data_IF_379439604300
#
_entry.id   IF_379439604300
#
_cell.length_a   1.000
_cell.length_b   1.000
_cell.length_c   1.000
_cell.angle_alpha   90.00
_cell.angle_beta   90.00
_cell.angle_gamma   90.00
#
_symmetry.space_group_name_H-M   'P 1'
#
loop_
_entity.id
_entity.type
_entity.pdbx_description
1 polymer ?
#
# COMPACT_ATOMS: atom_id res chain seq x y z
N UNK A 1 -7.89 0.45 29.01
CA UNK A 1 -7.26 1.94 29.12
C UNK A 1 -6.76 2.25 27.66
N UNK A 2 -6.11 1.86 27.26
CA UNK A 2 -4.93 1.78 26.20
C UNK A 2 -5.66 1.20 24.64
N UNK A 3 -6.44 0.25 24.84
CA UNK A 3 -7.16 -0.43 23.73
C UNK A 3 -8.71 0.98 23.43
N UNK A 4 -9.46 1.24 24.18
CA UNK A 4 -10.22 2.33 24.00
C UNK A 4 -9.59 3.28 23.37
N UNK A 5 -8.53 3.95 23.62
CA UNK A 5 -7.81 4.86 23.02
C UNK A 5 -7.40 4.36 21.85
N UNK A 6 -6.86 3.59 21.59
CA UNK A 6 -6.38 2.68 20.28
C UNK A 6 -7.97 2.87 19.41
N UNK A 7 -9.04 2.43 19.27
CA UNK A 7 -9.82 2.26 18.63
C UNK A 7 -10.75 3.55 18.42
N UNK A 8 -10.86 5.04 19.34
CA UNK A 8 -11.01 6.16 19.14
C UNK A 8 -9.25 6.77 18.24
N UNK A 9 -8.71 6.81 18.36
CA UNK A 9 -7.70 7.06 17.48
C UNK A 9 -8.03 6.33 16.15
N UNK A 10 -8.36 5.29 15.71
CA UNK A 10 -8.71 4.98 14.52
C UNK A 10 -9.89 5.48 13.89
N UNK A 11 -10.76 5.47 14.90
CA UNK A 11 -12.27 6.24 14.26
C UNK A 11 -11.66 8.00 13.74
N UNK A 12 -10.93 8.67 15.23
CA UNK A 12 -10.58 10.29 14.30
C UNK A 12 -9.71 9.67 13.10
N UNK A 13 -8.81 9.13 13.26
CA UNK A 13 -7.98 8.89 11.73
C UNK A 13 -9.75 8.68 10.69
N UNK A 14 -10.04 7.77 10.93
CA UNK A 14 -10.53 7.46 9.41
C UNK A 14 -11.46 8.80 9.14
N UNK A 15 -12.51 9.86 10.48
CA UNK A 15 -13.15 10.90 10.08
C UNK A 15 -12.14 11.91 9.53
N UNK A 16 -11.12 12.50 10.40
CA UNK A 16 -10.08 13.26 9.51
C UNK A 16 -9.65 13.18 7.98
N UNK A 17 -9.37 11.64 7.75
CA UNK A 17 -8.98 11.55 6.07
C UNK A 17 -10.34 11.58 5.19
N UNK A 18 -11.42 11.54 5.94
CA UNK A 18 -12.59 11.63 4.92
C UNK A 18 -13.04 13.28 4.56
N UNK A 19 -12.90 14.22 5.93
CA UNK A 19 -12.88 15.44 5.46
C UNK A 19 -11.57 15.87 4.54
N UNK A 20 -10.34 15.63 4.54
CA UNK A 20 -9.33 15.73 4.04
C UNK A 20 -9.54 15.61 2.49
N UNK A 21 -9.82 14.14 2.19
CA UNK A 21 -10.62 13.86 1.07
C UNK A 21 -11.63 15.06 -0.08
N UNK A 22 -12.59 15.37 0.91
CA UNK A 22 -13.29 15.76 0.77
C UNK A 22 -12.47 17.82 0.41
N UNK A 23 -11.55 17.87 1.19
CA UNK A 23 -10.77 19.31 1.20
C UNK A 23 -10.01 19.34 -0.04
N UNK A 24 -9.45 18.37 -0.34
CA UNK A 24 -8.52 18.41 -1.64
C UNK A 24 -8.87 18.33 -2.91
N UNK A 25 -10.12 18.29 -2.72
CA UNK A 25 -11.14 18.67 -4.21
C UNK A 25 -11.25 19.87 -4.55
N UNK A 26 -11.26 20.36 -3.69
CA UNK A 26 -11.73 22.58 -3.97
C UNK A 26 -10.37 23.04 -3.45
N UNK A 27 -9.50 22.57 -2.86
CA UNK A 27 -7.74 23.08 -2.16
C UNK A 27 -6.88 23.49 -3.25
N UNK A 28 -6.79 24.71 -3.49
CA UNK A 28 -5.42 24.97 -4.57
C UNK A 28 -5.79 24.43 -5.96
N UNK A 29 -6.70 24.52 -6.39
CA UNK A 29 -6.98 24.04 -7.78
C UNK A 29 -6.90 25.38 -8.84
N UNK A 30 -7.19 26.27 -8.07
CA UNK A 30 -6.98 27.83 -9.25
C UNK A 30 -5.21 27.48 -9.70
N UNK A 31 -4.99 27.46 -11.02
CA UNK A 31 -3.48 27.52 -11.76
C UNK A 31 -2.90 26.19 -12.62
N UNK A 32 -3.79 25.25 -12.59
CA UNK A 32 -3.25 23.84 -12.93
C UNK A 32 -4.63 22.93 -13.24
N UNK A 33 -4.15 22.10 -14.11
CA UNK A 33 -5.49 21.04 -14.19
C UNK A 33 -5.49 20.53 -13.19
N UNK A 34 -6.65 20.70 -12.90
CA UNK A 34 -7.51 19.66 -11.62
C UNK A 34 -7.38 18.51 -11.50
N UNK A 35 -7.83 17.48 -12.92
CA UNK A 35 -7.34 16.34 -12.83
C UNK A 35 -6.13 15.68 -12.06
N UNK A 36 -5.02 16.55 -13.39
CA UNK A 36 -3.63 16.24 -12.49
C UNK A 36 -2.96 16.53 -11.13
N UNK A 37 -3.76 17.37 -10.54
CA UNK A 37 -2.86 18.08 -9.39
C UNK A 37 -4.18 16.81 -8.23
N UNK A 38 -4.90 16.31 -8.48
CA UNK A 38 -6.09 15.78 -7.87
C UNK A 38 -5.36 14.17 -7.67
N UNK A 39 -4.85 13.88 -9.06
CA UNK A 39 -4.33 12.29 -9.14
C UNK A 39 -2.89 11.96 -8.53
N UNK A 40 -2.06 13.20 -8.54
CA UNK A 40 -1.21 13.17 -8.03
C UNK A 40 -0.74 13.35 -6.30
N UNK A 41 -2.00 13.97 -5.80
CA UNK A 41 -2.24 14.00 -3.83
C UNK A 41 -2.82 12.93 -4.09
N UNK A 42 -3.50 12.14 -4.53
CA UNK A 42 -4.62 11.08 -4.37
C UNK A 42 -3.52 10.08 -4.62
N UNK A 43 -2.13 9.59 -5.16
CA UNK A 43 -1.21 8.52 -5.06
C UNK A 43 -0.59 8.66 -4.41
N UNK A 44 0.45 10.17 -3.85
CA UNK A 44 1.13 10.23 -2.32
C UNK A 44 -0.01 9.73 -1.73
N UNK A 45 -1.18 9.94 -1.12
CA UNK A 45 -1.47 9.21 -0.41
C UNK A 45 -1.90 8.12 -0.14
N UNK A 46 -2.55 7.60 -1.13
CA UNK A 46 -2.68 6.15 -1.66
C UNK A 46 -1.18 5.60 -1.11
N UNK A 47 -0.25 5.82 -1.39
CA UNK A 47 1.20 5.29 -1.39
C UNK A 47 1.16 5.05 0.41
N UNK A 48 0.90 6.77 0.94
CA UNK A 48 1.32 6.96 2.62
C UNK A 48 0.31 5.63 3.23
N UNK A 49 -0.46 5.35 2.74
CA UNK A 49 -1.65 4.56 4.09
C UNK A 49 -1.38 3.63 3.23
N UNK A 50 -0.72 3.02 2.26
CA UNK A 50 -0.02 1.68 1.95
C UNK A 50 1.40 1.37 3.13
N UNK A 51 1.87 2.34 3.06
CA UNK A 51 3.04 2.09 3.67
C UNK A 51 2.52 2.03 5.25
N UNK A 52 1.75 2.52 5.91
CA UNK A 52 1.35 2.65 6.87
C UNK A 52 0.85 1.73 7.18
N UNK A 53 -0.35 1.14 6.55
CA UNK A 53 -1.28 -0.32 6.72
C UNK A 53 -0.18 -1.01 6.80
N UNK A 54 0.60 -1.28 6.07
CA UNK A 54 1.83 -2.20 5.94
C UNK A 54 2.76 -2.25 7.65
N UNK A 55 3.33 -1.03 7.86
CA UNK A 55 3.75 -1.38 9.26
C UNK A 55 2.73 -1.49 10.36
N UNK A 56 1.41 -0.89 10.16
CA UNK A 56 0.60 -0.70 11.88
C UNK A 56 -0.04 -2.45 11.75
N UNK A 57 -0.48 -3.04 10.52
CA UNK A 57 -1.07 -4.23 10.67
C UNK A 57 -0.67 -5.47 10.40
N UNK A 58 0.89 -5.23 10.54
CA UNK A 58 2.21 -6.51 10.06
C UNK A 58 1.70 -7.71 10.75
N UNK A 59 1.02 -7.93 12.19
CA UNK A 59 0.66 -8.85 13.13
C UNK A 59 -0.44 -9.50 12.25
N UNK A 60 -1.38 -8.73 11.62
CA UNK A 60 -2.48 -9.58 10.88
C UNK A 60 -1.95 -10.14 9.79
N UNK A 61 -1.38 -9.24 8.85
CA UNK A 61 -0.23 -9.86 7.47
C UNK A 61 0.10 -10.95 7.52
N UNK A 62 1.08 -10.89 8.67
CA UNK A 62 2.13 -12.08 8.78
C UNK A 62 1.20 -13.54 9.45
N UNK A 63 0.22 -13.15 9.90
CA UNK A 63 -0.68 -14.55 10.02
C UNK A 63 -1.31 -14.78 8.56
N UNK A 64 -1.97 -13.80 8.24
CA UNK A 64 -2.66 -13.87 7.44
C UNK A 64 -1.91 -14.68 5.88
N UNK A 65 -1.22 -14.06 5.81
CA UNK A 65 -0.50 -14.11 4.76
C UNK A 65 0.87 -14.54 4.47
N UNK A 66 1.41 -14.50 5.27
CA UNK A 66 3.09 -15.27 5.41
C UNK A 66 2.88 -16.68 6.22
N UNK A 67 4.02 -17.44 5.21
CA UNK A 67 4.01 -18.68 5.96
C UNK A 67 5.45 -18.45 6.63
N UNK A 68 6.80 -18.08 6.09
CA UNK A 68 7.93 -18.11 6.03
C UNK A 68 8.66 -16.71 5.37
N UNK A 69 9.97 -16.46 5.72
CA UNK A 69 10.80 -15.74 4.99
C UNK A 69 10.64 -14.16 5.24
N UNK A 70 10.64 -13.32 4.46
CA UNK A 70 10.50 -12.19 4.52
C UNK A 70 8.69 -11.51 5.22
N UNK A 71 9.00 -10.76 6.27
CA UNK A 71 7.78 -10.22 6.94
C UNK A 71 7.28 -8.66 6.05
N UNK A 72 6.25 -8.55 6.32
CA UNK A 72 5.08 -7.66 6.15
C UNK A 72 5.98 -6.54 8.03
N UNK A 73 5.64 -5.76 7.40
CA UNK A 73 6.18 -4.33 8.92
C UNK A 73 6.81 -4.01 8.79
N UNK A 74 7.85 -3.59 7.68
CA UNK A 74 8.92 -2.79 7.82
C UNK A 74 8.38 -1.52 7.40
N UNK A 75 8.43 -0.61 7.99
CA UNK A 75 8.34 1.04 7.59
C UNK A 75 9.24 1.57 6.80
N UNK A 76 8.29 2.30 5.85
CA UNK A 76 9.00 2.81 4.57
C UNK A 76 8.37 2.07 3.29
N UNK A 77 8.08 0.57 3.57
CA UNK A 77 7.90 -0.32 2.74
C UNK A 77 6.26 -0.25 2.72
N UNK A 78 5.73 -0.44 1.30
CA UNK A 78 4.23 -0.71 0.88
C UNK A 78 4.36 -2.23 0.66
N UNK A 79 2.66 -2.26 1.28
CA UNK A 79 2.18 -4.17 1.25
C UNK A 79 2.75 -4.55 -0.26
N UNK A 80 2.54 -3.77 -1.41
CA UNK A 80 2.59 -4.35 -2.78
C UNK A 80 3.75 -4.96 -2.98
N UNK A 81 4.74 -3.69 -2.70
CA UNK A 81 6.28 -4.14 -2.00
C UNK A 81 6.31 -5.70 -1.58
N UNK A 82 6.19 -5.78 -0.50
CA UNK A 82 5.93 -6.83 0.75
C UNK A 82 5.55 -8.02 0.06
N UNK A 83 4.51 -7.75 -1.02
CA UNK A 83 3.78 -9.34 -1.23
C UNK A 83 4.59 -9.77 -2.75
N UNK A 84 5.39 -8.53 -3.98
CA UNK A 84 6.26 -8.70 -4.55
C UNK A 84 7.42 -9.51 -4.57
N UNK A 85 7.81 -9.51 -2.86
CA UNK A 85 9.19 -10.26 -2.49
C UNK A 85 8.69 -11.80 -1.95
N UNK A 86 7.61 -11.66 -1.23
CA UNK A 86 6.92 -12.64 -0.90
C UNK A 86 6.72 -13.53 -2.08
N UNK A 87 6.23 -13.17 -3.05
CA UNK A 87 6.14 -14.04 -4.28
C UNK A 87 6.82 -14.77 -4.78
N UNK A 88 8.28 -13.75 -4.87
CA UNK A 88 9.23 -14.16 -5.66
C UNK A 88 10.18 -15.39 -4.63
N UNK A 89 10.04 -15.34 -3.21
CA UNK A 89 10.32 -16.44 -2.51
C UNK A 89 9.38 -17.08 -2.38
N UNK A 90 7.94 -17.23 -2.95
CA UNK A 90 6.96 -18.44 -2.65
C UNK A 90 6.70 -18.52 -1.28
N UNK A 91 6.77 -17.12 -0.43
CA UNK A 91 6.67 -17.57 0.83
C UNK A 91 5.08 -16.83 1.72
N UNK A 92 4.20 -16.89 0.55
CA UNK A 92 2.70 -16.57 0.57
C UNK A 92 1.89 -17.94 1.19
N UNK A 93 1.05 -17.70 2.35
CA UNK A 93 0.13 -18.50 2.59
C UNK A 93 -0.86 -19.14 1.49
N UNK A 94 -1.82 -19.76 1.42
CA UNK A 94 -2.82 -19.99 0.14
C UNK A 94 -3.62 -18.90 0.14
N UNK A 95 -4.11 -18.19 1.17
CA UNK A 95 -4.90 -17.25 1.01
C UNK A 95 -4.35 -15.66 0.76
N UNK A 96 -2.98 -15.82 1.21
CA UNK A 96 -1.97 -14.61 0.17
C UNK A 96 -1.66 -14.47 -1.18
N UNK A 97 -1.67 -15.90 -2.17
CA UNK A 97 -1.92 -16.05 -3.07
C UNK A 97 -3.23 -15.70 -3.85
N UNK A 98 -3.91 -15.99 -3.46
CA UNK A 98 -5.43 -15.58 -3.39
C UNK A 98 -5.29 -14.21 -3.47
N UNK A 99 -5.28 -13.24 -2.52
CA UNK A 99 -5.17 -11.64 -2.26
C UNK A 99 -4.35 -11.71 -3.47
N UNK A 100 -2.99 -11.69 -3.88
CA UNK A 100 -2.21 -11.36 -4.86
C UNK A 100 -2.53 -11.41 -5.98
N UNK A 101 -3.76 -12.40 -6.12
CA UNK A 101 -3.53 -12.39 -7.82
C UNK A 101 -5.10 -11.77 -7.90
N UNK A 102 -5.85 -11.44 -6.87
CA UNK A 102 -6.61 -10.39 -7.09
C UNK A 102 -6.46 -8.93 -7.32
N UNK A 103 -4.81 -9.07 -6.34
CA UNK A 103 -4.81 -7.55 -7.08
C UNK A 103 -3.91 -7.19 -8.07
N UNK A 104 -3.17 -8.23 -8.49
CA UNK A 104 -2.88 -8.14 -9.95
C UNK A 104 -3.98 -7.95 -10.76
N UNK A 105 -4.74 -8.86 -10.60
CA UNK A 105 -6.31 -8.53 -11.88
C UNK A 105 -6.29 -7.18 -11.75
N UNK A 106 -7.00 -6.80 -10.83
CA UNK A 106 -7.31 -5.32 -10.27
C UNK A 106 -6.51 -4.22 -11.33
N UNK A 107 -5.58 -4.06 -11.36
CA UNK A 107 -4.56 -3.34 -12.11
C UNK A 107 -4.26 -3.95 -13.61
N UNK A 108 -5.69 -4.25 -14.30
CA UNK A 108 -5.35 -5.14 -16.02
C UNK A 108 -4.20 -4.49 -16.67
N UNK A 109 -3.87 -2.93 -16.32
CA UNK A 109 -2.63 -2.63 -17.33
C UNK A 109 -1.35 -2.71 -16.74
N UNK A 110 -1.34 -3.48 -15.34
CA UNK A 110 0.20 -3.95 -14.92
C UNK A 110 0.06 -5.49 -14.78
N UNK A 111 -1.29 -6.07 -15.30
CA UNK A 111 -1.38 -7.49 -15.39
C UNK A 111 -1.16 -7.68 -16.61
N UNK A 112 -1.35 -7.13 -17.58
CA UNK A 112 -1.17 -7.31 -19.24
C UNK A 112 0.53 -7.14 -19.07
N UNK A 113 1.28 -5.67 -18.78
CA UNK A 113 2.85 -6.29 -18.93
C UNK A 113 3.38 -7.32 -17.76
N UNK A 114 2.10 -7.53 -16.59
CA UNK A 114 2.94 -9.21 -16.39
C UNK A 114 3.19 -10.01 -17.35
N UNK A 115 2.13 -11.06 -18.32
CA UNK A 115 2.28 -11.16 -19.39
C UNK A 115 3.36 -10.74 -20.56
N UNK A 116 3.75 -9.60 -20.73
CA UNK A 116 4.76 -8.85 -21.32
C UNK A 116 6.37 -9.49 -20.86
N UNK A 117 6.53 -10.03 -19.67
CA UNK A 117 7.49 -10.55 -18.87
C UNK A 117 7.85 -9.28 -18.27
N UNK A 118 7.11 -7.92 -18.06
CA UNK A 118 7.66 -6.76 -16.88
C UNK A 118 7.41 -7.03 -15.84
N UNK A 119 6.73 -8.17 -15.66
CA UNK A 119 6.02 -8.21 -14.34
C UNK A 119 5.11 -7.69 -13.47
N UNK A 120 4.67 -8.74 -12.96
CA UNK A 120 2.87 -8.60 -12.60
C UNK A 120 3.23 -7.63 -11.27
N UNK A 121 1.69 -6.94 -11.37
CA UNK A 121 1.36 -5.58 -10.35
C UNK A 121 2.45 -5.19 -8.97
N UNK A 122 2.24 -6.84 -8.12
CA UNK A 122 3.37 -6.51 -7.01
C UNK A 122 4.76 -7.15 -7.60
N UNK A 123 5.11 -7.67 -7.77
CA UNK A 123 6.67 -7.87 -8.82
C UNK A 123 7.01 -6.58 -9.20
N UNK A 124 6.66 -5.87 -10.03
CA UNK A 124 7.26 -4.49 -10.33
C UNK A 124 6.97 -3.18 -9.53
N UNK A 125 6.61 -3.85 -8.23
CA UNK A 125 6.56 -2.60 -6.92
C UNK A 125 6.99 -2.69 -6.11
N UNK A 126 8.15 -3.78 -5.96
CA UNK A 126 9.10 -3.90 -5.13
C UNK A 126 10.06 -2.76 -4.96
N UNK A 127 10.35 -2.69 -3.48
CA UNK A 127 11.16 -1.35 -3.17
C UNK A 127 12.54 -1.92 -3.37
N UNK A 128 13.59 -1.20 -3.32
CA UNK A 128 14.97 -1.47 -3.15
C UNK A 128 15.08 -1.00 -1.56
N UNK A 129 16.31 -1.30 -0.65
CA UNK A 129 16.14 -0.82 0.67
C UNK A 129 16.61 0.25 0.74
N UNK A 130 17.66 1.24 -0.34
CA UNK A 130 18.04 2.44 -0.45
C UNK A 130 16.70 3.65 -0.52
N UNK A 131 15.76 3.12 -1.14
CA UNK A 131 14.04 3.61 -1.02
C UNK A 131 13.44 3.36 0.17
N UNK A 132 13.22 2.84 0.54
CA UNK A 132 12.56 2.23 1.97
C UNK A 132 12.97 3.22 2.98
N UNK A 133 14.70 3.09 2.91
CA UNK A 133 15.22 4.17 3.74
C UNK A 133 15.09 5.51 3.57
N UNK A 134 15.10 6.11 2.32
CA UNK A 134 14.41 7.38 1.90
C UNK A 134 13.34 7.68 2.40
N UNK A 135 12.52 7.19 2.75
CA UNK A 135 10.89 7.32 3.00
C UNK A 135 10.91 7.83 4.36
N UNK A 136 12.23 7.56 5.06
CA UNK A 136 12.18 7.50 6.56
C UNK A 136 13.20 8.87 7.13
N UNK A 137 13.92 9.66 5.92
CA UNK A 137 14.76 10.85 6.12
C UNK A 137 13.50 11.86 5.75
#
# INVERSE_FOLDING_TARGET
>A
MNLVLSFLAQLLFAFVGLIDSFFMLFYKVRGEKWYKLTDQRSFEKAFNIDVYGNYQYNELWNVLFSKNGYQFGRFGETMSSCFGKKQKEKSLTWFGWMVLFLINTVDVTKWVNGFKGKGFHCEASIQSDAAIADFIK
#
